data_IF_380857893247
#
_entry.id   IF_380857893247
#
_cell.length_a   1.000
_cell.length_b   1.000
_cell.length_c   1.000
_cell.angle_alpha   90.00
_cell.angle_beta   90.00
_cell.angle_gamma   90.00
#
_symmetry.space_group_name_H-M   'P 1'
#
loop_
_entity.id
_entity.type
_entity.pdbx_description
1 polymer ?
#
# COMPACT_ATOMS: atom_id res chain seq x y z
N UNK A 1 -5.50 -33.38 6.40
CA UNK A 1 -5.91 -31.76 5.65
C UNK A 1 -6.00 -32.12 4.60
N UNK A 2 -7.52 -32.25 3.43
CA UNK A 2 -8.09 -32.15 2.39
C UNK A 2 -8.14 -30.43 2.10
N UNK A 3 -8.02 -29.65 1.38
CA UNK A 3 -8.65 -28.38 0.93
C UNK A 3 -9.65 -28.22 0.25
N UNK A 4 -10.66 -29.39 0.35
CA UNK A 4 -11.96 -29.42 -0.39
C UNK A 4 -13.40 -28.73 0.26
N UNK A 5 -13.10 -28.03 1.15
CA UNK A 5 -14.88 -27.20 1.45
C UNK A 5 -14.85 -25.48 1.44
N UNK A 6 -14.22 -25.02 0.53
CA UNK A 6 -15.16 -23.88 0.34
C UNK A 6 -15.41 -23.79 -1.20
N UNK A 7 -16.64 -24.25 -1.27
CA UNK A 7 -17.32 -24.04 -2.48
C UNK A 7 -18.45 -23.18 -3.11
N UNK A 8 -18.27 -22.62 -4.02
CA UNK A 8 -19.17 -22.21 -4.68
C UNK A 8 -20.02 -20.40 -4.54
N UNK A 9 -18.94 -19.53 -4.93
CA UNK A 9 -19.94 -18.55 -6.20
C UNK A 9 -18.91 -18.18 -7.51
N UNK A 10 -20.12 -18.59 -8.33
CA UNK A 10 -19.53 -17.79 -9.71
C UNK A 10 -18.87 -16.65 -9.95
N UNK A 11 -18.38 -16.00 -10.65
CA UNK A 11 -17.74 -16.57 -12.40
C UNK A 11 -16.55 -15.98 -12.59
N UNK A 12 -15.49 -17.13 -13.08
CA UNK A 12 -13.86 -16.91 -13.49
C UNK A 12 -13.65 -16.13 -14.81
N UNK A 13 -14.87 -15.36 -15.46
CA UNK A 13 -14.72 -14.65 -16.98
C UNK A 13 -13.84 -13.58 -17.14
N UNK A 14 -13.43 -12.56 -15.28
CA UNK A 14 -12.59 -11.43 -15.81
C UNK A 14 -11.51 -11.54 -15.00
N UNK A 15 -11.24 -12.18 -14.30
CA UNK A 15 -9.71 -12.30 -14.13
C UNK A 15 -8.86 -12.31 -15.07
N UNK A 16 -8.00 -10.98 -15.11
CA UNK A 16 -6.95 -10.96 -16.20
C UNK A 16 -6.09 -12.40 -15.89
N UNK A 17 -5.92 -13.13 -17.05
CA UNK A 17 -4.99 -14.37 -16.68
C UNK A 17 -3.40 -14.10 -16.33
N UNK A 18 -3.00 -13.05 -16.29
CA UNK A 18 -1.43 -12.43 -15.91
C UNK A 18 -1.88 -12.49 -14.56
N UNK A 19 -2.78 -12.42 -14.10
CA UNK A 19 -3.14 -12.37 -12.31
C UNK A 19 -2.86 -13.56 -11.36
N UNK A 20 -3.13 -14.94 -12.68
CA UNK A 20 -3.25 -15.81 -12.28
C UNK A 20 -1.45 -16.26 -12.17
N UNK A 21 -0.96 -15.93 -13.08
CA UNK A 21 -0.19 -16.94 -13.96
C UNK A 21 1.57 -16.21 -13.06
N UNK A 22 1.63 -15.45 -12.52
CA UNK A 22 2.41 -14.55 -11.71
C UNK A 22 3.06 -14.38 -9.97
N UNK A 23 2.37 -15.27 -9.81
CA UNK A 23 3.13 -15.31 -8.69
C UNK A 23 1.83 -14.15 -7.62
N UNK A 24 1.67 -14.06 -6.56
CA UNK A 24 0.71 -14.02 -5.67
C UNK A 24 1.05 -12.35 -5.53
N UNK A 25 1.99 -12.31 -5.02
CA UNK A 25 2.96 -11.32 -4.83
C UNK A 25 3.73 -10.90 -5.94
N UNK A 26 3.74 -9.45 -6.65
CA UNK A 26 4.64 -8.95 -7.34
C UNK A 26 5.50 -7.96 -6.92
N UNK A 27 6.97 -8.10 -7.45
CA UNK A 27 8.05 -7.08 -6.85
C UNK A 27 8.40 -6.27 -8.48
N UNK A 28 8.12 -4.63 -8.42
CA UNK A 28 8.80 -3.87 -9.55
C UNK A 28 10.03 -3.05 -9.14
N UNK A 29 10.67 -2.81 -9.97
CA UNK A 29 11.59 -2.18 -9.73
C UNK A 29 10.94 -0.12 -9.99
N UNK A 30 11.72 0.13 -8.71
CA UNK A 30 11.89 1.58 -9.87
C UNK A 30 12.02 1.97 -10.85
N UNK A 31 13.23 1.66 -11.28
CA UNK A 31 13.91 1.98 -12.61
C UNK A 31 13.15 1.42 -13.89
N UNK A 32 12.48 0.28 -13.81
CA UNK A 32 11.53 -0.51 -14.27
C UNK A 32 10.48 0.80 -14.81
N UNK A 33 9.66 1.22 -13.67
CA UNK A 33 8.55 1.92 -13.87
C UNK A 33 9.19 3.42 -14.35
N UNK A 34 10.47 4.05 -13.98
CA UNK A 34 10.90 4.99 -14.35
C UNK A 34 12.16 5.06 -14.98
N UNK A 35 12.39 4.59 -16.47
CA UNK A 35 13.40 3.95 -17.06
C UNK A 35 14.32 5.55 -16.78
N UNK A 36 15.78 5.15 -17.40
CA UNK A 36 16.53 6.14 -16.93
C UNK A 36 16.58 7.55 -16.49
N UNK A 37 15.68 7.65 -15.24
CA UNK A 37 15.64 8.44 -14.35
C UNK A 37 17.06 7.95 -13.20
N UNK A 38 17.55 6.85 -12.89
CA UNK A 38 18.35 6.70 -11.58
C UNK A 38 17.52 5.95 -10.90
N UNK A 39 16.58 6.04 -10.51
CA UNK A 39 15.55 6.50 -9.47
C UNK A 39 15.44 4.88 -8.57
N UNK A 40 15.61 3.91 -8.54
CA UNK A 40 15.89 2.84 -8.25
C UNK A 40 17.03 2.96 -6.88
N UNK A 41 18.69 2.90 -7.69
CA UNK A 41 19.42 3.23 -7.23
C UNK A 41 19.77 4.06 -6.43
N UNK A 42 18.95 5.31 -6.63
CA UNK A 42 19.11 6.49 -5.30
C UNK A 42 18.23 6.53 -4.40
N UNK A 43 16.85 5.63 -4.84
CA UNK A 43 15.91 5.51 -3.77
C UNK A 43 16.48 4.18 -2.95
N UNK A 44 17.41 3.43 -3.45
CA UNK A 44 17.93 2.26 -2.33
C UNK A 44 19.63 3.32 -1.58
N UNK A 45 20.17 4.08 -1.88
CA UNK A 45 21.40 4.59 -1.45
C UNK A 45 21.07 5.95 -0.96
N UNK A 46 19.71 6.50 -1.26
CA UNK A 46 19.56 7.73 -0.38
C UNK A 46 18.81 7.93 0.75
N UNK A 47 18.66 7.98 1.82
CA UNK A 47 17.29 8.14 2.87
C UNK A 47 16.92 9.43 2.94
N UNK A 48 18.17 10.46 2.36
CA UNK A 48 17.71 12.48 2.31
C UNK A 48 16.05 11.93 1.13
N UNK A 49 16.69 11.58 0.18
CA UNK A 49 15.31 11.48 -0.30
C UNK A 49 14.36 10.94 -0.56
N UNK A 50 14.27 9.84 0.05
CA UNK A 50 13.17 8.86 0.64
C UNK A 50 12.56 10.04 1.87
N UNK A 51 12.82 10.56 2.62
CA UNK A 51 12.04 11.41 3.79
C UNK A 51 11.73 12.98 2.70
N UNK A 52 12.50 12.79 2.08
CA UNK A 52 12.18 14.75 1.47
C UNK A 52 10.83 14.44 0.50
N UNK A 53 10.72 13.08 -0.05
CA UNK A 53 9.75 12.99 -0.97
C UNK A 53 8.39 12.93 0.30
N UNK A 54 8.63 12.15 1.44
CA UNK A 54 7.29 12.32 2.09
C UNK A 54 7.09 13.56 2.86
N UNK A 55 7.92 14.80 2.88
CA UNK A 55 7.71 16.14 3.16
C UNK A 55 6.74 16.48 1.90
N UNK A 56 7.53 16.21 1.00
CA UNK A 56 6.86 17.01 -0.23
C UNK A 56 5.53 16.43 -0.56
N UNK A 57 5.36 15.64 -0.71
CA UNK A 57 3.77 14.79 -0.59
C UNK A 57 2.47 15.38 0.45
N UNK A 58 3.07 15.53 1.54
CA UNK A 58 2.59 16.53 2.77
C UNK A 58 2.28 18.09 2.74
N UNK A 59 3.65 18.35 2.26
CA UNK A 59 3.25 20.23 1.31
C UNK A 59 2.21 19.99 0.35
N UNK A 60 2.43 18.93 -0.84
CA UNK A 60 1.59 18.78 -1.72
C UNK A 60 -0.12 18.75 -1.66
N UNK A 61 -0.07 18.18 -0.56
CA UNK A 61 -1.76 17.71 0.00
C UNK A 61 -2.10 18.67 0.75
N UNK A 62 -0.79 19.78 1.34
CA UNK A 62 -1.51 20.76 2.19
C UNK A 62 -1.80 22.09 1.37
N UNK A 63 -1.10 22.11 0.10
CA UNK A 63 -1.66 23.07 -1.17
C UNK A 63 -2.71 22.81 -1.49
N UNK A 64 -2.80 21.41 -1.68
CA UNK A 64 -4.28 21.16 -2.48
C UNK A 64 -5.28 21.43 -1.88
N UNK A 65 -5.17 21.37 -0.52
CA UNK A 65 -6.27 21.54 0.33
C UNK A 65 -6.53 23.11 0.30
N UNK A 66 -5.61 24.02 0.48
CA UNK A 66 -5.73 25.25 0.37
C UNK A 66 -6.16 25.69 -0.95
N UNK A 67 -6.19 25.12 -2.42
CA UNK A 67 -6.51 25.36 -3.61
C UNK A 67 -8.05 25.08 -3.70
N UNK A 68 -8.14 24.09 -3.08
CA UNK A 68 -10.04 23.20 -2.90
C UNK A 68 -11.52 24.47 -2.24
N UNK A 69 -10.18 25.55 -1.52
CA UNK A 69 -11.20 26.35 -0.97
C UNK A 69 -12.51 26.31 -0.43
N UNK A 70 -12.66 26.33 0.92
CA UNK A 70 -13.98 27.07 2.50
C UNK A 70 -14.79 26.10 2.38
N UNK A 71 -14.96 24.73 1.23
CA UNK A 71 -15.98 23.51 1.93
C UNK A 71 -15.57 22.67 2.83
N UNK A 72 -14.72 22.81 2.61
CA UNK A 72 -14.00 21.97 4.23
C UNK A 72 -13.94 22.84 5.40
N UNK A 73 -14.31 22.64 6.64
CA UNK A 73 -14.08 23.27 7.73
C UNK A 73 -12.30 23.26 8.29
N UNK A 74 -11.69 24.10 8.41
CA UNK A 74 -10.69 24.33 9.11
C UNK A 74 -10.13 23.24 9.94
N UNK A 75 -8.99 23.01 9.18
CA UNK A 75 -8.44 21.98 10.35
C UNK A 75 -7.90 22.63 11.46
N UNK A 76 -8.34 21.62 12.87
CA UNK A 76 -7.71 22.55 13.78
C UNK A 76 -6.18 22.31 13.70
N UNK A 77 -5.25 23.45 14.33
CA UNK A 77 -3.95 23.32 14.54
C UNK A 77 -3.12 21.55 14.62
N UNK A 78 -3.80 21.18 15.56
CA UNK A 78 -3.14 19.91 15.65
C UNK A 78 -3.43 18.87 14.45
N UNK A 79 -4.55 18.97 13.74
CA UNK A 79 -5.03 18.41 12.59
C UNK A 79 -3.77 18.82 11.67
N UNK A 80 -3.27 19.70 11.89
CA UNK A 80 -2.64 20.55 10.39
C UNK A 80 -0.69 20.30 10.81
N UNK A 81 -0.58 20.14 12.03
CA UNK A 81 0.64 19.68 12.78
C UNK A 81 0.82 18.42 12.06
N UNK A 82 -0.63 17.52 12.61
CA UNK A 82 -0.44 15.84 12.50
C UNK A 82 -0.27 15.73 10.68
N UNK A 83 -1.06 16.71 9.82
CA UNK A 83 -0.89 16.23 8.33
C UNK A 83 0.10 16.70 7.86
N UNK A 84 1.25 17.31 8.48
CA UNK A 84 2.75 17.59 8.04
C UNK A 84 4.02 16.90 8.71
N UNK A 85 3.31 16.06 10.09
CA UNK A 85 4.54 15.12 10.41
C UNK A 85 4.66 14.01 9.94
N UNK A 86 5.86 13.63 9.86
CA UNK A 86 6.20 12.71 9.28
C UNK A 86 5.85 11.17 10.12
N UNK A 87 5.79 11.62 11.68
CA UNK A 87 5.43 10.50 12.57
C UNK A 87 3.85 10.15 12.34
N UNK A 88 3.29 10.65 11.72
CA UNK A 88 1.49 10.68 11.93
C UNK A 88 1.09 10.02 10.23
N UNK A 89 0.13 8.99 10.43
CA UNK A 89 -0.09 8.43 9.24
C UNK A 89 -1.29 9.32 8.26
N UNK A 90 -1.26 9.43 6.87
CA UNK A 90 -1.91 10.21 6.05
C UNK A 90 -2.38 9.15 5.39
N UNK A 91 -3.90 9.56 4.88
CA UNK A 91 -4.80 9.10 4.22
C UNK A 91 -5.00 10.16 2.73
N UNK A 92 -4.95 10.20 1.73
CA UNK A 92 -4.72 11.08 0.70
C UNK A 92 -5.73 10.80 -0.57
N UNK A 93 -6.11 11.53 -1.73
CA UNK A 93 -6.93 10.82 -3.05
C UNK A 93 -5.10 11.32 -3.86
N UNK A 94 -4.87 10.00 -4.61
CA UNK A 94 -3.50 10.10 -5.34
C UNK A 94 -4.07 10.73 -6.91
N UNK A 95 -5.37 10.48 -6.82
CA UNK A 95 -6.11 10.81 -8.33
C UNK A 95 -6.77 12.24 -8.45
N UNK A 96 -6.27 12.93 -7.49
CA UNK A 96 -6.64 14.24 -7.83
C UNK A 96 -5.69 15.14 -8.21
N UNK A 97 -6.09 15.49 -9.69
CA UNK A 97 -5.31 16.04 -10.74
C UNK A 97 -3.68 16.02 -10.58
N UNK A 98 -3.10 15.80 -11.74
CA UNK A 98 -1.84 15.19 -12.41
C UNK A 98 -0.44 16.45 -12.15
N UNK A 99 -1.27 17.69 -11.73
CA UNK A 99 -0.67 18.96 -11.80
C UNK A 99 -0.52 19.33 -10.74
N UNK A 100 -0.67 18.61 -9.47
CA UNK A 100 -0.75 19.70 -8.21
C UNK A 100 0.44 18.75 -7.03
N UNK A 101 1.45 17.91 -7.92
CA UNK A 101 2.99 17.33 -7.05
C UNK A 101 4.01 18.35 -7.42
N UNK A 102 3.92 20.02 -6.53
CA UNK A 102 4.71 20.54 -7.86
C UNK A 102 6.04 20.09 -6.55
N UNK A 103 6.03 20.18 -4.95
CA UNK A 103 6.75 19.80 -4.03
C UNK A 103 7.62 18.71 -4.27
N UNK A 104 6.98 17.49 -4.49
CA UNK A 104 7.20 15.99 -4.89
C UNK A 104 8.38 16.07 -5.85
N UNK A 105 8.40 17.06 -7.09
CA UNK A 105 8.94 17.17 -8.27
C UNK A 105 10.03 17.57 -7.99
N UNK A 106 9.80 18.86 -7.23
CA UNK A 106 11.18 19.47 -6.82
C UNK A 106 12.04 18.52 -5.86
N UNK A 107 11.69 17.91 -4.96
CA UNK A 107 12.39 16.90 -3.77
C UNK A 107 13.30 15.81 -5.11
N UNK A 108 12.32 15.04 -5.65
CA UNK A 108 13.10 14.61 -7.17
C UNK A 108 14.09 14.92 -7.85
N UNK A 109 13.86 16.43 -7.95
CA UNK A 109 15.28 17.04 -8.97
C UNK A 109 15.70 17.50 -8.02
N UNK A 110 16.07 17.84 -7.14
CA UNK A 110 17.01 18.13 -5.89
C UNK A 110 17.88 17.22 -5.53
N UNK A 111 17.90 16.12 -5.76
CA UNK A 111 18.15 14.62 -5.85
C UNK A 111 18.60 13.98 -7.33
N UNK A 112 18.90 14.73 -8.01
CA UNK A 112 19.67 14.56 -9.30
C UNK A 112 18.66 13.38 -10.07
N UNK A 113 17.25 13.52 -9.79
CA UNK A 113 16.17 12.77 -10.45
C UNK A 113 15.43 13.26 -11.63
N UNK A 114 16.11 13.46 -12.44
CA UNK A 114 15.96 14.32 -13.85
C UNK A 114 14.59 13.61 -14.53
N UNK A 115 13.77 14.59 -14.59
CA UNK A 115 12.68 13.73 -16.26
C UNK A 115 11.50 13.38 -15.48
N UNK A 116 11.46 12.88 -14.17
CA UNK A 116 10.23 12.68 -13.40
C UNK A 116 9.63 13.80 -13.01
N UNK A 117 8.31 14.24 -13.46
CA UNK A 117 7.35 14.97 -12.23
C UNK A 117 6.82 14.17 -11.13
N UNK A 118 6.08 15.08 -10.09
CA UNK A 118 5.96 14.52 -9.20
C UNK A 118 4.40 13.93 -9.38
N UNK A 119 4.13 14.35 -10.37
CA UNK A 119 2.43 13.87 -10.99
C UNK A 119 2.67 12.56 -11.61
N UNK A 120 3.95 12.29 -12.68
CA UNK A 120 4.12 11.04 -13.63
C UNK A 120 4.70 10.26 -12.19
N UNK A 121 5.11 10.77 -11.42
CA UNK A 121 5.39 9.80 -9.86
C UNK A 121 4.58 9.57 -9.09
N UNK A 122 2.93 9.82 -9.38
CA UNK A 122 2.23 9.53 -8.14
C UNK A 122 1.43 8.88 -9.45
N UNK A 123 1.39 9.14 -10.62
CA UNK A 123 -0.24 8.23 -11.50
C UNK A 123 0.91 7.18 -12.10
N UNK A 124 1.81 6.82 -11.82
CA UNK A 124 2.60 5.99 -12.18
C UNK A 124 2.07 4.74 -11.65
N UNK A 125 2.66 5.06 -10.44
CA UNK A 125 2.44 4.12 -9.22
C UNK A 125 0.61 3.71 -8.83
N UNK A 126 -0.11 4.56 -9.01
CA UNK A 126 -1.40 4.88 -9.02
C UNK A 126 -2.14 3.77 -10.07
N UNK A 127 -1.42 3.93 -11.45
CA UNK A 127 -2.34 3.11 -12.23
C UNK A 127 -1.92 1.84 -12.01
N UNK A 128 -0.91 1.34 -11.50
CA UNK A 128 -0.31 -0.21 -11.64
C UNK A 128 -1.67 -1.05 -10.44
N UNK A 129 -2.46 0.11 -9.69
CA UNK A 129 -3.89 -0.11 -8.81
C UNK A 129 -4.53 -1.29 -9.70
N UNK A 130 -5.13 -0.71 -11.13
CA UNK A 130 -5.61 -1.46 -11.83
C UNK A 130 -7.60 -1.38 -11.47
N UNK A 131 -8.48 -2.20 -11.97
CA UNK A 131 -9.61 -2.50 -11.68
C UNK A 131 -10.52 -0.99 -12.14
N UNK A 132 -12.08 -1.34 -11.51
CA UNK A 132 -13.65 -0.87 -12.02
C UNK A 132 -13.69 0.40 -11.31
N UNK A 133 -12.92 -0.13 -9.70
CA UNK A 133 -13.29 1.33 -8.73
C UNK A 133 -11.34 0.82 -7.93
N UNK A 134 -10.51 1.80 -8.24
CA UNK A 134 -9.60 2.05 -8.01
C UNK A 134 -9.97 3.18 -6.89
N UNK A 135 -10.34 3.87 -5.60
CA UNK A 135 -10.67 4.40 -4.57
C UNK A 135 -9.57 5.50 -4.82
N UNK A 136 -8.14 5.63 -5.89
CA UNK A 136 -7.39 6.79 -6.28
C UNK A 136 -6.84 6.93 -4.58
N UNK A 137 -6.69 6.32 -3.56
CA UNK A 137 -6.54 6.44 -2.15
C UNK A 137 -5.09 6.14 -1.96
N UNK A 138 -4.12 7.39 -1.16
CA UNK A 138 -2.56 7.00 -0.64
C UNK A 138 -2.68 6.72 0.66
N UNK A 139 -2.11 6.07 1.03
CA UNK A 139 -1.61 5.85 2.57
C UNK A 139 -0.28 6.14 2.92
N UNK A 140 -0.02 7.15 3.59
CA UNK A 140 1.11 6.80 4.08
C UNK A 140 1.53 6.24 5.17
N UNK A 141 1.58 5.27 5.85
CA UNK A 141 1.80 4.32 6.58
C UNK A 141 3.28 4.62 7.66
N UNK A 142 2.93 5.59 8.64
CA UNK A 142 4.08 5.95 9.25
C UNK A 142 3.88 5.18 10.80
N UNK A 143 5.30 4.32 11.20
CA UNK A 143 5.34 3.72 12.35
C UNK A 143 5.97 3.35 13.15
N UNK A 144 6.13 5.16 13.86
CA UNK A 144 6.81 5.47 14.75
C UNK A 144 6.86 5.01 16.22
N UNK A 145 4.88 4.90 16.38
CA UNK A 145 4.18 4.55 17.30
C UNK A 145 4.08 2.83 17.78
N UNK A 146 4.58 2.69 16.67
CA UNK A 146 4.09 0.85 16.37
C UNK A 146 5.15 0.32 16.37
N UNK A 147 6.34 0.28 16.24
CA UNK A 147 7.85 -0.74 16.02
C UNK A 147 7.91 -0.49 17.79
N UNK A 148 7.33 -0.04 18.66
CA UNK A 148 7.68 -0.75 19.94
C UNK A 148 6.76 -1.62 20.14
N UNK A 149 6.18 -2.37 19.88
CA UNK A 149 5.46 -3.44 20.42
C UNK A 149 5.22 -4.36 19.23
N UNK A 150 5.51 -5.27 19.62
CA UNK A 150 4.81 -6.74 18.64
C UNK A 150 3.30 -7.11 19.06
N UNK A 151 2.38 -6.36 18.01
CA UNK A 151 0.93 -6.45 17.82
C UNK A 151 0.55 -7.77 17.72
N UNK A 152 -0.14 -8.89 17.53
CA UNK A 152 -0.65 -10.19 16.75
C UNK A 152 -1.19 -9.45 15.59
N UNK A 153 -0.99 -10.48 14.39
CA UNK A 153 -1.14 -10.50 13.15
C UNK A 153 -2.95 -9.82 13.14
N UNK A 154 -3.48 -8.35 12.80
CA UNK A 154 -4.48 -8.52 12.53
C UNK A 154 -4.53 -8.79 10.85
N UNK A 155 -5.03 -9.75 10.61
CA UNK A 155 -5.08 -10.22 9.41
C UNK A 155 -6.35 -9.37 8.21
N UNK A 156 -6.36 -8.80 7.46
CA UNK A 156 -7.38 -8.34 6.98
C UNK A 156 -7.27 -8.21 5.10
N UNK A 157 -8.49 -7.89 4.69
CA UNK A 157 -8.33 -7.41 3.16
C UNK A 157 -9.05 -6.03 3.42
N UNK A 158 -8.32 -4.83 2.58
CA UNK A 158 -8.89 -3.75 2.30
C UNK A 158 -10.38 -3.32 1.99
N UNK A 159 -10.70 -4.10 1.11
CA UNK A 159 -11.77 -3.81 0.58
C UNK A 159 -12.51 -5.48 0.07
N UNK A 160 -11.30 -6.36 -0.22
CA UNK A 160 -11.87 -7.70 -0.92
C UNK A 160 -11.82 -7.61 -2.69
N UNK A 161 -11.62 -6.24 -2.98
CA UNK A 161 -11.84 -6.22 -4.60
C UNK A 161 -10.67 -6.90 -5.22
N UNK A 162 -11.00 -6.75 -6.19
CA UNK A 162 -10.50 -7.23 -7.45
C UNK A 162 -9.23 -6.08 -8.04
N UNK A 163 -8.25 -5.56 -7.17
CA UNK A 163 -8.01 -3.93 -8.00
C UNK A 163 -6.57 -4.86 -6.76
N UNK A 164 -5.45 -4.05 -7.65
CA UNK A 164 -4.25 -4.10 -6.94
C UNK A 164 -4.04 -3.43 -6.01
N UNK A 165 -3.82 -3.99 -4.66
CA UNK A 165 -2.90 -2.65 -3.94
C UNK A 165 -1.30 -2.70 -4.14
N UNK A 166 -0.86 -1.21 -4.20
CA UNK A 166 0.46 -1.09 -4.42
C UNK A 166 1.20 -0.58 -3.52
N UNK A 167 2.37 -1.15 -3.17
CA UNK A 167 3.58 -0.89 -2.36
C UNK A 167 4.74 -0.53 -2.57
N UNK A 168 4.78 1.17 -1.72
CA UNK A 168 6.45 1.75 -2.22
C UNK A 168 7.01 1.98 -0.65
N UNK A 169 8.18 0.87 -0.80
CA UNK A 169 8.63 0.43 0.98
C UNK A 169 9.46 1.95 0.90
N UNK A 170 9.73 2.50 2.13
CA UNK A 170 10.86 3.34 2.57
C UNK A 170 11.94 2.53 3.78
N UNK A 171 12.82 1.98 3.48
CA UNK A 171 13.48 1.58 4.43
C UNK A 171 14.10 2.62 5.10
N UNK A 172 14.25 2.19 6.62
CA UNK A 172 14.95 3.09 7.39
C UNK A 172 16.90 3.53 7.15
N UNK A 173 17.07 2.68 6.80
CA UNK A 173 18.77 2.76 5.88
C UNK A 173 18.78 2.15 4.84
N UNK A 174 19.93 3.10 4.29
CA UNK A 174 20.18 2.90 2.92
C UNK A 174 20.45 1.40 2.75
N UNK A 175 20.72 0.65 1.28
CA UNK A 175 20.84 -0.34 0.44
C UNK A 175 20.28 -1.15 1.71
N UNK A 176 19.07 -1.61 2.27
CA UNK A 176 17.97 -2.21 3.24
C UNK A 176 18.22 -3.79 2.58
N UNK A 177 18.58 -4.92 2.91
CA UNK A 177 18.13 -5.53 2.41
C UNK A 177 17.34 -6.38 2.94
N UNK A 178 16.05 -7.13 3.45
CA UNK A 178 15.18 -7.28 4.33
C UNK A 178 13.78 -7.63 4.54
N UNK A 179 13.04 -8.21 5.34
CA UNK A 179 11.54 -8.00 5.57
C UNK A 179 11.58 -6.98 6.66
N UNK A 180 10.27 -6.40 6.64
CA UNK A 180 9.52 -5.30 7.80
C UNK A 180 9.16 -4.34 6.89
N UNK A 181 10.24 -3.91 5.81
CA UNK A 181 9.16 -3.03 4.78
C UNK A 181 7.95 -2.85 4.24
N UNK A 182 8.19 -4.12 4.21
CA UNK A 182 6.61 -4.41 3.35
C UNK A 182 5.39 -5.49 4.69
N UNK A 183 4.35 -5.17 4.25
CA UNK A 183 3.44 -6.35 4.81
C UNK A 183 3.53 -7.53 4.76
N UNK A 184 3.18 -8.49 6.30
CA UNK A 184 3.27 -9.93 5.70
C UNK A 184 1.80 -10.03 4.98
N UNK A 185 1.71 -11.20 3.96
CA UNK A 185 0.55 -11.76 2.90
C UNK A 185 0.16 -12.64 3.35
N UNK A 186 -1.02 -13.68 2.95
CA UNK A 186 -0.91 -14.79 2.64
C UNK A 186 -2.24 -15.13 1.72
N UNK A 187 -1.76 -15.94 0.84
CA UNK A 187 -2.47 -16.10 -0.22
C UNK A 187 -3.73 -17.04 -0.07
N UNK A 188 -4.61 -16.45 -0.05
CA UNK A 188 -6.20 -16.84 -0.75
C UNK A 188 -6.14 -17.65 -1.39
N UNK A 189 -7.15 -19.08 -1.26
CA UNK A 189 -7.29 -20.26 -2.71
C UNK A 189 -8.40 -19.86 -3.39
N UNK A 190 -9.28 -18.80 -2.66
CA UNK A 190 -10.64 -18.41 -3.56
C UNK A 190 -10.83 -16.52 -2.62
N UNK A 191 -11.74 -15.82 -3.17
CA UNK A 191 -12.00 -14.42 -2.76
C UNK A 191 -13.04 -14.89 -1.08
N UNK A 192 -12.56 -13.75 -0.42
CA UNK A 192 -13.61 -13.60 0.48
C UNK A 192 -14.79 -13.15 0.42
N UNK A 193 -16.25 -13.58 0.70
CA UNK A 193 -17.37 -12.97 0.66
C UNK A 193 -17.45 -12.35 2.09
N UNK A 194 -17.76 -10.92 1.59
CA UNK A 194 -17.60 -9.71 3.37
C UNK A 194 -18.79 -10.59 4.08
N UNK A 195 -18.74 -10.56 5.27
CA UNK A 195 -19.26 -11.16 6.64
C UNK A 195 -21.51 -11.01 5.96
N UNK A 196 -22.24 -11.65 6.52
CA UNK A 196 -23.47 -11.16 5.90
C UNK A 196 -23.84 -9.55 6.84
N UNK A 197 -24.98 -9.02 5.69
CA UNK A 197 -25.18 -7.97 6.08
C UNK A 197 -23.86 -6.55 5.67
N UNK A 198 -22.63 -7.03 5.43
CA UNK A 198 -21.59 -6.25 4.97
C UNK A 198 -21.78 -5.79 3.50
N UNK A 199 -21.75 -4.92 3.12
CA UNK A 199 -21.18 -4.17 1.54
C UNK A 199 -20.39 -4.88 1.06
N UNK A 200 -20.08 -5.17 -0.36
CA UNK A 200 -18.75 -5.03 -1.19
C UNK A 200 -18.19 -4.05 -0.99
N UNK A 201 -16.87 -4.28 -1.10
CA UNK A 201 -15.67 -3.38 -0.77
C UNK A 201 -15.51 -3.11 1.25
N UNK A 202 -16.11 -3.84 1.69
CA UNK A 202 -16.00 -3.45 3.14
C UNK A 202 -14.66 -4.20 3.26
N UNK A 203 -14.10 -4.00 4.64
CA UNK A 203 -13.28 -4.49 5.48
C UNK A 203 -13.62 -6.17 5.77
N UNK A 204 -12.33 -7.03 5.09
CA UNK A 204 -12.64 -8.02 6.01
C UNK A 204 -11.55 -8.37 7.03
N UNK A 205 -11.96 -8.90 8.43
CA UNK A 205 -11.38 -8.99 9.50
C UNK A 205 -10.91 -10.80 9.57
N UNK A 206 -10.04 -11.09 9.53
CA UNK A 206 -9.63 -12.81 9.78
C UNK A 206 -10.40 -13.31 10.83
N UNK A 207 -10.04 -12.62 12.12
CA UNK A 207 -10.07 -13.22 13.19
C UNK A 207 -11.86 -12.72 13.63
N UNK A 208 -12.45 -12.08 12.79
CA UNK A 208 -14.01 -12.09 13.14
C UNK A 208 -14.90 -12.42 11.42
N UNK A 209 -14.32 -13.12 10.80
CA UNK A 209 -14.92 -13.87 9.31
C UNK A 209 -15.69 -14.98 9.73
N UNK A 210 -16.70 -15.11 9.74
CA UNK A 210 -17.82 -16.17 9.79
C UNK A 210 -18.11 -16.76 8.31
N UNK A 211 -16.99 -17.57 7.93
CA UNK A 211 -17.66 -18.27 6.66
C UNK A 211 -18.60 -19.07 6.44
N UNK A 212 -19.28 -19.52 8.16
CA UNK A 212 -20.46 -20.90 7.76
C UNK A 212 -21.63 -19.94 7.99
N UNK A 213 -21.45 -18.62 9.07
CA UNK A 213 -22.55 -18.03 9.53
C UNK A 213 -22.84 -18.89 10.78
N UNK A 214 -22.50 -19.14 11.45
CA UNK A 214 -22.50 -20.24 12.78
C UNK A 214 -21.98 -19.07 14.01
N UNK A 215 -21.72 -18.11 13.55
CA UNK A 215 -20.43 -17.08 14.61
C UNK A 215 -19.08 -17.67 15.04
N UNK A 216 -18.74 -18.48 14.19
CA UNK A 216 -17.41 -19.43 14.72
C UNK A 216 -15.91 -18.61 13.89
N UNK A 217 -15.24 -18.26 14.55
CA UNK A 217 -14.11 -17.41 14.08
C UNK A 217 -12.95 -18.65 13.58
N UNK A 218 -12.14 -18.31 11.77
CA UNK A 218 -11.43 -19.08 12.09
C UNK A 218 -10.38 -19.48 12.93
N UNK A 219 -9.38 -20.49 12.51
CA UNK A 219 -8.22 -21.04 13.33
C UNK A 219 -7.45 -19.85 12.99
N UNK A 220 -6.44 -20.03 13.79
CA UNK A 220 -5.36 -19.14 13.16
C UNK A 220 -4.69 -19.18 11.96
N UNK A 221 -4.09 -18.42 11.22
CA UNK A 221 -3.73 -18.75 10.00
C UNK A 221 -1.58 -19.44 10.56
N UNK A 222 -2.00 -20.58 9.86
CA UNK A 222 -0.18 -21.40 9.91
C UNK A 222 0.74 -20.56 9.76
N UNK A 223 2.04 -20.24 10.15
CA UNK A 223 2.76 -19.73 9.69
C UNK A 223 4.10 -20.33 8.81
N UNK A 224 3.50 -21.37 8.15
CA UNK A 224 3.99 -21.66 6.68
C UNK A 224 2.98 -21.03 5.51
N UNK A 225 1.89 -20.49 5.49
CA UNK A 225 1.01 -19.77 4.72
C UNK A 225 1.52 -18.44 4.67
N UNK A 226 2.23 -17.78 5.72
CA UNK A 226 3.16 -16.02 5.94
C UNK A 226 4.04 -16.21 5.04
N UNK A 227 3.92 -15.01 4.02
CA UNK A 227 4.74 -14.76 3.04
C UNK A 227 5.48 -13.62 3.76
N UNK A 228 6.57 -13.32 3.84
CA UNK A 228 7.11 -12.23 4.14
C UNK A 228 8.09 -11.71 3.02
N UNK A 229 7.20 -10.39 2.15
CA UNK A 229 7.63 -9.93 0.90
C UNK A 229 9.29 -9.13 1.46
N UNK A 230 10.37 -9.54 1.38
CA UNK A 230 12.07 -8.85 0.93
C UNK A 230 11.84 -7.47 0.55
N UNK A 231 12.39 -6.62 0.93
CA UNK A 231 12.77 -5.42 0.17
C UNK A 231 14.36 -5.99 0.01
N UNK A 232 14.80 -4.95 -1.29
CA UNK A 232 15.83 -5.00 -1.97
C UNK A 232 15.95 -3.97 -3.25
N UNK A 233 17.33 -3.60 -3.44
CA UNK A 233 17.57 -2.81 -4.72
C UNK A 233 17.17 -3.88 -5.65
N UNK A 234 15.87 -3.11 -6.85
CA UNK A 234 15.27 -3.87 -7.84
C UNK A 234 13.75 -4.05 -7.32
N UNK A 235 13.71 -4.11 -6.39
CA UNK A 235 12.13 -4.84 -5.53
C UNK A 235 12.02 -3.61 -4.41
N UNK A 236 11.51 -2.00 -4.97
CA UNK A 236 11.15 -1.10 -4.05
C UNK A 236 9.56 -0.95 -4.21
N UNK A 237 9.11 -1.60 -4.77
CA UNK A 237 7.51 -1.70 -5.17
C UNK A 237 7.14 -3.38 -5.31
N UNK A 238 5.86 -3.06 -4.23
CA UNK A 238 5.31 -4.33 -4.34
C UNK A 238 3.74 -4.64 -4.68
N UNK A 239 3.25 -5.23 -5.43
CA UNK A 239 1.75 -5.72 -5.60
C UNK A 239 0.85 -6.80 -5.17
N UNK A 240 -0.28 -7.07 -5.13
CA UNK A 240 -0.97 -7.83 -5.01
C UNK A 240 -2.45 -7.68 -4.93
N UNK A 241 -3.18 -9.15 -5.62
CA UNK A 241 -4.53 -8.53 -5.37
C UNK A 241 -5.37 -8.93 -4.27
N UNK A 242 -6.08 -7.45 -3.98
CA UNK A 242 -6.34 -7.56 -2.46
C UNK A 242 -7.62 -8.60 -2.53
N UNK A 243 -8.42 -9.15 -3.51
CA UNK A 243 -9.98 -9.84 -3.45
C UNK A 243 -8.95 -11.63 -2.90
N UNK A 244 -7.92 -12.13 -3.27
CA UNK A 244 -6.97 -13.02 -2.76
C UNK A 244 -5.80 -13.14 -2.15
N UNK A 245 -6.24 -11.48 -1.23
CA UNK A 245 -4.71 -11.15 -0.01
C UNK A 245 -4.82 -11.23 1.38
N UNK A 246 -4.37 -12.48 2.15
CA UNK A 246 -5.19 -11.15 3.35
C UNK A 246 -3.43 -11.13 3.89
N UNK A 247 -3.82 -9.55 4.04
CA UNK A 247 -1.97 -8.76 4.76
C UNK A 247 -2.31 -8.61 6.09
N UNK A 248 -1.25 -8.28 6.98
CA UNK A 248 -0.81 -7.59 7.83
C UNK A 248 0.05 -6.69 8.07
N UNK A 249 0.44 -5.93 9.39
CA UNK A 249 1.83 -5.40 9.91
C UNK A 249 3.02 -6.52 9.81
N UNK A 250 3.64 -6.31 9.32
CA UNK A 250 5.38 -7.28 9.83
C UNK A 250 5.79 -7.37 11.38
N UNK A 251 6.37 -8.76 11.16
CA UNK A 251 6.52 -8.62 12.88
C UNK A 251 7.78 -8.11 13.25
N UNK A 252 8.72 -7.09 12.52
CA UNK A 252 9.41 -6.51 12.60
C UNK A 252 9.01 -5.19 11.71
N UNK A 253 8.71 -4.03 11.86
CA UNK A 253 9.25 -2.66 11.25
C UNK A 253 10.39 -2.49 10.99
N UNK A 254 10.82 -2.74 9.91
CA UNK A 254 12.33 -1.87 9.21
C UNK A 254 11.89 -0.88 8.00
N UNK A 255 10.85 0.01 8.47
CA UNK A 255 10.62 0.88 7.68
C UNK A 255 10.37 2.65 8.23
N UNK A 256 10.62 3.75 7.87
CA UNK A 256 10.18 5.14 8.21
C UNK A 256 8.55 5.08 7.60
N UNK A 257 8.32 4.40 6.51
CA UNK A 257 6.89 4.79 6.07
C UNK A 257 6.40 3.24 5.19
N UNK A 258 5.38 3.01 4.71
CA UNK A 258 4.85 2.32 3.55
C UNK A 258 3.60 3.69 3.14
N UNK A 259 3.95 3.91 1.54
CA UNK A 259 2.84 4.14 0.38
C UNK A 259 2.30 3.24 -0.15
N UNK A 260 0.81 3.13 0.37
CA UNK A 260 -0.35 2.06 -0.32
C UNK A 260 -1.18 2.38 -0.53
N UNK A 261 -1.09 2.37 -2.34
CA UNK A 261 -2.30 3.28 -3.28
C UNK A 261 -3.32 1.68 -3.62
N UNK A 262 -4.22 2.71 -3.63
CA UNK A 262 -5.72 1.78 -3.73
C UNK A 262 -6.75 2.63 -4.23
#
# INVERSE_FOLDING_TARGET
FSPAAYARARDDADVPQDVIDSGHVRYHSLDELFPRAGLGDAWDTCAALRRDCRRALREDLAAQRERQGTSAEPLSPAAEAAMRALSSSLMLRWDAAAEEYEHLGAALARHGIAGVSGGDFMHTLGAMCGGEVTSGTLIDISSIALARKKAPHSWHQDSGLRQRTVLLGFPIEDAYDGAGVFTHVVKLSNELSPNPGRSRGAIVEWERFDADGNGSSPPPIAEQHVLRPRYRRGQEVVSYVDAYTLHSAPDHIHREALWRFM
#
